data_IF_309146557432
#
_entry.id   IF_309146557432
#
_cell.length_a   1.000
_cell.length_b   1.000
_cell.length_c   1.000
_cell.angle_alpha   90.00
_cell.angle_beta   90.00
_cell.angle_gamma   90.00
#
_symmetry.space_group_name_H-M   'P 1'
#
loop_
_entity.id
_entity.type
_entity.pdbx_description
1 polymer ?
#
# COMPACT_ATOMS: atom_id res chain seq x y z
N UNK A 1 24.06 -18.33 10.44
CA UNK A 1 24.44 -17.34 9.07
C UNK A 1 25.00 -17.95 8.42
N UNK A 2 24.49 -18.98 7.31
CA UNK A 2 24.87 -20.01 6.45
C UNK A 2 25.13 -18.77 4.94
N UNK A 3 26.11 -18.14 4.84
CA UNK A 3 26.76 -17.46 3.44
C UNK A 3 26.85 -18.47 2.64
N UNK A 4 25.67 -18.11 1.28
CA UNK A 4 25.55 -19.02 -0.28
C UNK A 4 26.63 -17.89 -1.44
N UNK A 5 27.44 -18.11 -1.58
CA UNK A 5 27.86 -17.63 -3.06
C UNK A 5 27.06 -17.83 -4.39
N UNK A 6 26.48 -16.92 -4.85
CA UNK A 6 25.53 -16.85 -6.07
C UNK A 6 26.20 -16.42 -7.03
N UNK A 7 26.82 -16.95 -8.15
CA UNK A 7 26.50 -16.05 -9.36
C UNK A 7 24.88 -15.48 -10.25
N UNK A 8 25.31 -14.13 -10.21
CA UNK A 8 24.43 -13.20 -10.90
C UNK A 8 24.14 -13.89 -12.31
N UNK A 9 23.63 -14.89 -12.79
CA UNK A 9 22.96 -14.93 -14.11
C UNK A 9 22.39 -14.20 -14.66
N UNK A 10 23.15 -13.64 -15.32
CA UNK A 10 22.39 -12.74 -16.34
C UNK A 10 23.52 -11.64 -16.76
N UNK A 11 25.23 -11.40 -17.68
CA UNK A 11 25.43 -9.96 -18.11
C UNK A 11 26.32 -9.68 -17.16
N UNK A 12 26.27 -9.65 -15.55
CA UNK A 12 26.72 -8.62 -14.74
C UNK A 12 27.88 -9.73 -14.01
N UNK A 13 29.52 -10.18 -14.61
CA UNK A 13 29.72 -11.25 -13.36
C UNK A 13 29.73 -10.35 -11.75
N UNK A 14 28.83 -10.76 -11.00
CA UNK A 14 29.26 -10.26 -9.77
C UNK A 14 28.82 -11.28 -8.85
N UNK A 15 30.10 -11.89 -8.26
CA UNK A 15 30.39 -12.51 -6.96
C UNK A 15 29.20 -11.80 -5.94
N UNK A 16 28.21 -12.32 -5.62
CA UNK A 16 27.69 -11.67 -4.37
C UNK A 16 27.73 -12.80 -2.90
N UNK A 17 27.86 -12.47 -2.01
CA UNK A 17 27.52 -13.48 -0.91
C UNK A 17 26.09 -12.96 -0.57
N UNK A 18 25.06 -13.88 -0.68
CA UNK A 18 23.33 -13.96 -0.76
C UNK A 18 23.63 -14.57 1.14
N UNK A 19 22.91 -14.96 2.00
CA UNK A 19 22.46 -15.31 3.05
C UNK A 19 20.93 -15.16 3.44
N UNK A 20 20.44 -16.51 3.65
CA UNK A 20 19.17 -16.75 3.91
C UNK A 20 18.91 -15.46 6.03
N UNK A 21 19.18 -14.22 5.72
CA UNK A 21 18.68 -13.64 6.97
C UNK A 21 17.47 -14.06 7.70
N UNK A 22 17.63 -14.57 8.97
CA UNK A 22 16.48 -14.89 10.02
C UNK A 22 16.60 -13.62 10.42
N UNK A 23 15.57 -12.80 9.92
CA UNK A 23 15.27 -11.29 9.93
C UNK A 23 14.92 -10.51 9.72
N UNK A 24 14.26 -9.59 9.65
CA UNK A 24 13.46 -8.25 8.63
C UNK A 24 14.62 -7.32 8.39
N UNK A 25 15.07 -6.88 7.50
CA UNK A 25 15.17 -5.58 7.00
C UNK A 25 14.62 -4.14 6.65
N UNK A 26 14.72 -3.31 7.81
CA UNK A 26 13.92 -1.97 7.83
C UNK A 26 14.08 -1.36 6.23
N UNK A 27 13.57 -0.35 5.83
CA UNK A 27 13.58 0.30 5.14
C UNK A 27 14.91 1.64 5.06
N UNK A 28 14.99 1.87 6.49
CA UNK A 28 16.07 2.77 6.47
C UNK A 28 17.49 1.70 6.38
N UNK A 29 17.63 0.51 6.24
CA UNK A 29 18.87 -0.74 6.12
C UNK A 29 19.06 -1.14 7.45
N UNK A 30 18.24 -0.87 8.59
CA UNK A 30 18.30 -1.72 9.59
C UNK A 30 18.23 -3.08 10.09
N UNK A 31 18.79 -3.82 10.24
CA UNK A 31 18.46 -5.51 10.28
C UNK A 31 17.85 -5.91 11.75
N UNK A 32 16.39 -6.65 11.80
CA UNK A 32 16.52 -6.91 12.87
C UNK A 32 16.30 -8.30 12.97
N UNK A 33 17.19 -9.14 13.52
CA UNK A 33 16.82 -10.94 13.73
C UNK A 33 15.53 -11.29 14.09
N UNK A 34 14.98 -12.37 13.78
CA UNK A 34 13.53 -13.26 14.20
C UNK A 34 14.33 -14.17 15.95
N UNK A 35 15.36 -14.55 15.27
CA UNK A 35 16.15 -15.63 16.36
C UNK A 35 16.06 -16.87 16.17
N UNK A 36 14.89 -17.24 15.04
CA UNK A 36 14.87 -18.50 14.68
C UNK A 36 15.57 -18.94 13.36
N UNK A 37 16.21 -19.93 13.48
CA UNK A 37 17.08 -20.63 12.58
C UNK A 37 15.96 -20.53 11.13
N UNK A 38 16.26 -20.43 9.68
CA UNK A 38 15.86 -20.48 8.77
C UNK A 38 16.40 -22.22 7.96
N UNK A 39 15.43 -23.19 8.09
CA UNK A 39 15.30 -24.67 7.89
C UNK A 39 14.79 -24.43 6.13
N UNK A 40 16.17 -24.86 5.23
CA UNK A 40 15.76 -24.81 4.18
C UNK A 40 15.05 -26.13 3.79
N UNK A 41 14.95 -26.97 4.61
CA UNK A 41 14.12 -28.31 4.34
C UNK A 41 12.56 -27.99 4.41
N UNK A 42 12.27 -26.74 4.68
CA UNK A 42 10.84 -26.76 4.86
C UNK A 42 10.11 -25.99 3.34
N UNK A 43 9.36 -26.70 2.97
CA UNK A 43 8.84 -26.13 1.40
C UNK A 43 7.85 -25.09 2.26
N UNK A 44 8.26 -23.87 1.39
CA UNK A 44 7.79 -23.03 1.23
C UNK A 44 6.08 -22.74 1.25
N UNK A 45 5.35 -23.00 1.99
CA UNK A 45 3.30 -23.46 1.41
C UNK A 45 3.27 -22.66 0.46
N UNK A 46 2.90 -23.24 -0.33
CA UNK A 46 2.20 -22.22 -1.54
C UNK A 46 0.83 -21.42 -1.45
N UNK A 47 0.84 -19.84 -1.65
CA UNK A 47 -0.06 -19.33 -0.92
C UNK A 47 -1.48 -19.63 -2.11
N UNK A 48 -2.34 -20.02 -1.05
CA UNK A 48 -3.49 -20.67 -1.98
C UNK A 48 -4.47 -19.03 -2.24
N UNK A 49 -4.42 -19.02 -3.99
CA UNK A 49 -5.73 -18.12 -4.09
C UNK A 49 -6.97 -18.26 -3.66
N UNK A 50 -6.99 -17.13 -2.54
CA UNK A 50 -8.52 -16.83 -2.48
C UNK A 50 -8.45 -17.07 -0.35
N UNK A 51 -7.96 -17.33 0.17
CA UNK A 51 -7.57 -17.17 1.48
C UNK A 51 -7.68 -15.71 2.35
N UNK A 52 -7.96 -14.78 2.31
CA UNK A 52 -7.77 -13.73 3.34
C UNK A 52 -7.85 -13.88 4.47
N UNK A 53 -7.61 -12.61 5.20
CA UNK A 53 -7.59 -12.64 7.01
C UNK A 53 -8.70 -11.79 7.54
N UNK A 54 -9.67 -11.59 6.77
CA UNK A 54 -10.77 -11.36 7.38
C UNK A 54 -12.24 -12.59 6.66
N UNK A 55 -13.04 -12.96 7.30
CA UNK A 55 -13.70 -14.07 7.13
C UNK A 55 -15.28 -13.29 7.68
N UNK A 56 -16.37 -12.74 6.78
CA UNK A 56 -17.73 -12.92 7.12
C UNK A 56 -18.57 -13.15 7.51
N UNK A 57 -19.07 -14.08 8.03
CA UNK A 57 -20.14 -15.07 8.65
C UNK A 57 -21.84 -14.00 8.59
N UNK A 58 -22.72 -15.44 8.87
CA UNK A 58 -23.81 -14.85 8.43
C UNK A 58 -24.18 -13.94 9.62
N UNK A 59 -23.57 -14.15 11.10
CA UNK A 59 -23.61 -13.92 12.46
C UNK A 59 -22.80 -13.16 12.54
N UNK A 60 -21.06 -13.13 12.29
CA UNK A 60 -19.95 -12.49 12.83
C UNK A 60 -19.05 -12.47 11.63
N UNK A 61 -18.37 -11.34 12.27
CA UNK A 61 -16.86 -11.41 11.49
C UNK A 61 -16.13 -12.14 12.00
N UNK A 62 -15.19 -12.68 11.54
CA UNK A 62 -13.79 -13.47 12.21
C UNK A 62 -12.35 -12.61 11.64
N UNK A 63 -11.23 -12.71 12.24
CA UNK A 63 -10.22 -12.50 11.38
C UNK A 63 -8.61 -13.43 11.53
N UNK A 64 -7.60 -13.30 11.23
CA UNK A 64 -7.05 -14.06 11.83
C UNK A 64 -5.60 -14.13 10.81
N UNK A 65 -4.16 -14.88 11.64
CA UNK A 65 -3.19 -14.44 11.37
C UNK A 65 -2.36 -15.05 10.75
N UNK A 66 -1.81 -14.52 9.43
CA UNK A 66 -0.57 -15.41 8.84
C UNK A 66 0.43 -15.24 9.52
N UNK A 67 0.77 -16.47 9.61
CA UNK A 67 2.25 -16.72 10.29
C UNK A 67 3.57 -17.09 9.08
N UNK A 68 4.33 -16.23 9.22
CA UNK A 68 5.29 -16.21 8.11
C UNK A 68 6.57 -16.72 8.06
N UNK A 69 6.79 -17.33 9.29
CA UNK A 69 7.75 -18.64 9.28
C UNK A 69 7.28 -20.21 8.24
N UNK A 70 6.35 -20.15 8.18
CA UNK A 70 5.65 -21.37 7.79
C UNK A 70 4.40 -20.84 6.09
N UNK A 71 4.50 -19.71 6.17
CA UNK A 71 3.02 -19.32 5.87
C UNK A 71 1.19 -20.08 6.29
N UNK A 72 1.34 -20.50 7.49
CA UNK A 72 0.56 -21.43 7.73
C UNK A 72 -0.91 -20.03 8.70
N UNK A 73 -1.90 -20.38 8.18
CA UNK A 73 -2.79 -19.47 8.86
C UNK A 73 -3.10 -19.22 10.08
N UNK A 74 -3.38 -18.96 11.47
CA UNK A 74 -3.88 -19.30 12.77
C UNK A 74 -5.14 -19.76 12.84
N UNK A 75 -5.98 -20.18 13.92
CA UNK A 75 -7.00 -20.31 13.79
C UNK A 75 -8.25 -18.80 13.77
N UNK A 76 -9.51 -18.71 13.35
CA UNK A 76 -9.89 -17.70 13.16
C UNK A 76 -10.48 -17.18 14.75
N UNK A 77 -10.56 -16.18 15.25
CA UNK A 77 -10.33 -14.93 15.96
C UNK A 77 -11.63 -14.08 15.62
N UNK A 78 -13.02 -14.24 16.44
CA UNK A 78 -13.78 -13.59 16.69
C UNK A 78 -13.91 -11.72 16.29
N UNK A 79 -14.38 -10.77 15.65
CA UNK A 79 -14.38 -9.48 15.85
C UNK A 79 -15.57 -9.20 16.90
N UNK A 80 -15.26 -8.80 18.14
CA UNK A 80 -16.46 -8.17 18.96
C UNK A 80 -17.47 -7.01 18.28
N UNK A 81 -18.53 -7.15 18.62
CA UNK A 81 -19.78 -5.74 18.08
C UNK A 81 -19.41 -5.27 16.79
N UNK A 82 -18.97 -6.23 15.87
CA UNK A 82 -19.38 -5.93 14.29
C UNK A 82 -20.43 -6.75 13.68
N UNK A 83 -21.01 -5.76 12.75
CA UNK A 83 -22.44 -6.36 12.44
C UNK A 83 -21.98 -6.87 10.94
N UNK A 84 -22.06 -7.62 10.84
CA UNK A 84 -21.25 -8.53 9.33
C UNK A 84 -21.94 -7.70 7.99
N UNK A 85 -22.79 -7.58 8.09
CA UNK A 85 -23.53 -6.70 6.93
C UNK A 85 -23.09 -5.40 6.59
N UNK A 86 -22.65 -4.37 7.74
CA UNK A 86 -21.91 -3.47 7.74
C UNK A 86 -20.47 -3.43 7.51
N UNK A 87 -19.76 -5.18 7.65
CA UNK A 87 -18.09 -5.33 7.23
C UNK A 87 -18.33 -5.02 5.64
N UNK A 88 -17.10 -4.52 5.58
CA UNK A 88 -16.37 -4.62 3.91
C UNK A 88 -15.04 -4.82 3.93
N UNK A 89 -15.12 -6.07 3.76
CA UNK A 89 -13.53 -6.12 2.39
C UNK A 89 -13.28 -5.55 1.51
N UNK A 90 -12.28 -5.11 1.61
CA UNK A 90 -11.44 -3.91 0.59
C UNK A 90 -10.43 -4.64 -0.06
N UNK A 91 -9.25 -5.14 0.13
CA UNK A 91 -8.18 -6.34 0.00
C UNK A 91 -8.45 -7.95 0.84
N UNK A 92 -7.69 -8.79 0.52
CA UNK A 92 -7.34 -9.54 1.50
C UNK A 92 -7.02 -9.55 2.65
N UNK A 93 -6.40 -8.07 3.21
CA UNK A 93 -5.87 -7.82 4.00
C UNK A 93 -5.81 -6.33 4.72
N UNK A 94 -7.10 -5.95 4.41
CA UNK A 94 -7.97 -4.35 4.79
C UNK A 94 -9.55 -4.61 4.49
N UNK A 95 -10.14 -3.95 5.72
CA UNK A 95 -11.30 -4.24 5.63
C UNK A 95 -11.66 -2.80 6.30
N UNK A 96 -13.25 -2.21 5.82
CA UNK A 96 -13.87 -1.19 6.52
C UNK A 96 -15.18 -1.53 7.52
N UNK A 97 -15.29 -1.04 8.70
CA UNK A 97 -16.57 -1.19 9.72
C UNK A 97 -16.64 0.30 10.04
N UNK A 98 -18.18 1.17 9.88
CA UNK A 98 -17.94 2.68 10.02
C UNK A 98 -16.62 3.33 9.13
N UNK A 99 -16.81 4.00 10.49
CA UNK A 99 -15.28 5.17 10.31
C UNK A 99 -13.95 4.05 10.61
N UNK A 100 -13.79 2.68 10.69
CA UNK A 100 -12.36 2.19 11.03
C UNK A 100 -12.11 1.74 9.75
N UNK A 101 -10.86 1.28 9.91
CA UNK A 101 -10.01 0.35 8.70
C UNK A 101 -9.29 -0.63 9.78
N UNK A 102 -9.83 -1.92 9.36
CA UNK A 102 -9.15 -3.45 9.51
C UNK A 102 -8.00 -3.68 9.60
N UNK A 103 -6.64 -3.29 9.59
CA UNK A 103 -5.48 -3.99 8.76
C UNK A 103 -4.83 -5.09 9.35
N UNK A 104 -4.58 -6.53 8.39
CA UNK A 104 -3.94 -6.82 9.22
C UNK A 104 -3.01 -6.93 8.85
N UNK A 105 -1.70 -6.57 9.26
CA UNK A 105 -0.14 -6.30 9.19
C UNK A 105 0.96 -7.01 9.66
N UNK A 106 1.50 -7.50 8.52
CA UNK A 106 2.64 -8.32 9.16
C UNK A 106 3.66 -7.72 10.01
N UNK A 107 4.14 -8.18 11.26
CA UNK A 107 4.95 -7.92 12.56
C UNK A 107 6.48 -7.73 12.24
N UNK A 108 7.42 -7.34 12.49
CA UNK A 108 8.54 -7.06 12.54
C UNK A 108 9.07 -9.09 12.59
N UNK A 109 8.07 -9.82 13.66
CA UNK A 109 8.37 -10.65 14.34
C UNK A 109 7.56 -12.18 13.45
N UNK A 110 7.39 -11.56 12.08
CA UNK A 110 6.94 -12.56 10.97
C UNK A 110 5.45 -13.13 11.00
N UNK A 111 5.00 -12.64 12.20
CA UNK A 111 3.36 -12.90 12.11
C UNK A 111 2.05 -11.24 12.22
N UNK A 112 1.24 -12.01 11.49
CA UNK A 112 0.30 -10.81 11.60
C UNK A 112 -0.35 -9.97 12.66
N UNK A 113 -0.57 -9.03 12.97
CA UNK A 113 -1.42 -8.01 13.83
C UNK A 113 -2.08 -7.47 13.54
N UNK A 114 -3.42 -7.29 13.81
CA UNK A 114 -4.56 -6.35 13.58
C UNK A 114 -4.63 -5.13 14.33
N UNK A 115 -4.32 -4.48 13.07
CA UNK A 115 -4.06 -2.54 13.56
C UNK A 115 -5.62 -2.30 13.45
N UNK A 116 -6.07 -1.59 13.71
CA UNK A 116 -7.26 -0.33 14.05
C UNK A 116 -6.43 0.89 13.81
N UNK A 117 -7.38 1.33 12.74
CA UNK A 117 -7.23 3.15 12.30
C UNK A 117 -8.54 3.70 12.45
N UNK A 118 -8.75 5.16 13.25
CA UNK A 118 -9.92 5.73 12.89
C UNK A 118 -9.67 6.76 11.79
N UNK A 119 -10.76 6.98 10.51
CA UNK A 119 -11.12 7.38 9.67
C UNK A 119 -11.75 8.81 9.99
N UNK A 120 -10.54 10.01 9.36
CA UNK A 120 -11.63 10.97 10.06
C UNK A 120 -13.70 11.15 9.06
N UNK A 121 -13.51 10.51 8.17
CA UNK A 121 -14.67 10.13 7.43
C UNK A 121 -15.18 8.62 7.21
N UNK A 122 -16.41 8.88 7.29
CA UNK A 122 -17.30 7.15 7.12
C UNK A 122 -17.75 6.98 5.78
N UNK A 123 -16.98 7.86 4.65
CA UNK A 123 -17.07 7.60 3.27
C UNK A 123 -16.60 6.07 3.04
N UNK A 124 -17.37 5.08 2.01
CA UNK A 124 -16.35 3.97 1.59
C UNK A 124 -15.32 4.14 1.48
N UNK A 125 -14.57 3.25 1.71
CA UNK A 125 -12.99 3.40 1.52
C UNK A 125 -13.04 2.16 -0.08
N UNK A 126 -12.37 3.37 -0.85
CA UNK A 126 -12.59 1.67 -2.35
C UNK A 126 -10.88 1.15 -2.35
N UNK A 127 -10.96 0.20 -3.06
CA UNK A 127 -9.62 -0.63 -3.50
C UNK A 127 -8.67 -0.13 -4.81
N UNK A 128 -8.47 1.83 -4.15
CA UNK A 128 -7.73 2.22 -4.90
C UNK A 128 -6.28 2.71 -4.22
N UNK A 129 -5.51 2.97 -4.67
CA UNK A 129 -4.27 3.23 -4.58
C UNK A 129 -3.99 4.47 -3.38
N UNK A 130 -5.41 5.64 -3.35
CA UNK A 130 -4.93 6.56 -2.78
C UNK A 130 -6.81 6.92 -2.74
N UNK A 131 -7.22 6.91 -1.14
CA UNK A 131 -8.78 7.78 -0.79
C UNK A 131 -8.32 8.77 0.25
N UNK A 132 -9.41 9.74 -0.18
CA UNK A 132 -9.37 10.79 0.26
C UNK A 132 -10.58 11.14 1.58
N UNK A 133 -10.13 11.30 2.70
CA UNK A 133 -11.04 11.84 3.89
C UNK A 133 -10.72 13.21 4.19
N UNK A 134 -11.39 13.64 5.04
CA UNK A 134 -11.76 15.52 5.49
C UNK A 134 -9.94 16.09 5.91
N UNK A 135 -9.25 15.79 6.32
CA UNK A 135 -8.50 16.33 6.34
C UNK A 135 -6.74 15.53 6.44
N UNK A 136 -7.19 14.41 5.86
CA UNK A 136 -5.65 12.98 5.70
C UNK A 136 -6.61 12.84 4.09
N UNK A 137 -5.05 12.14 3.83
CA UNK A 137 -5.11 10.91 2.50
C UNK A 137 -4.97 10.14 3.46
N UNK A 138 -5.39 8.69 2.41
CA UNK A 138 -5.21 7.39 2.91
C UNK A 138 -3.98 6.33 1.97
N UNK A 139 -3.10 6.47 1.70
CA UNK A 139 -2.71 5.67 1.32
C UNK A 139 -2.18 4.00 1.27
N UNK A 140 -2.82 3.31 0.23
CA UNK A 140 -2.60 1.95 0.56
C UNK A 140 -1.45 1.34 -0.21
N UNK A 141 -0.22 1.32 0.74
CA UNK A 141 1.06 0.33 0.21
C UNK A 141 0.13 -1.04 0.41
N UNK A 142 0.27 -1.33 -0.95
CA UNK A 142 -0.08 -2.82 -1.22
C UNK A 142 1.18 -3.56 -1.87
N UNK A 143 1.67 -5.07 -0.77
CA UNK A 143 2.14 -5.74 -1.89
C UNK A 143 2.08 -7.56 -1.18
N UNK A 144 1.97 -8.36 -1.87
CA UNK A 144 1.37 -9.84 -1.64
C UNK A 144 1.47 -10.04 -0.42
N UNK A 145 2.49 -9.70 0.57
CA UNK A 145 1.96 -9.94 2.62
C UNK A 145 2.53 -8.92 3.47
N UNK A 146 2.32 -7.23 2.69
CA UNK A 146 2.81 -6.45 3.17
C UNK A 146 1.44 -5.27 2.74
N UNK A 147 0.17 -5.74 2.93
CA UNK A 147 -0.67 -4.59 3.13
C UNK A 147 -0.89 -3.12 4.48
N UNK A 148 -0.50 -1.79 3.95
CA UNK A 148 -0.47 -0.67 5.15
C UNK A 148 -1.11 0.03 4.51
N UNK A 149 -1.22 0.84 5.56
CA UNK A 149 -1.89 2.41 5.18
C UNK A 149 -1.55 3.75 5.81
N UNK A 150 -0.55 4.07 4.87
CA UNK A 150 0.55 5.50 5.09
C UNK A 150 -0.96 6.94 5.52
N UNK A 151 -0.62 7.17 6.10
CA UNK A 151 -1.96 8.34 6.31
C UNK A 151 -1.01 9.74 6.30
N UNK A 152 -1.24 10.49 5.53
CA UNK A 152 -0.49 11.99 5.56
C UNK A 152 -2.11 13.22 5.28
N UNK A 153 -1.08 14.64 5.85
CA UNK A 153 -1.95 15.59 6.33
C UNK A 153 -2.32 16.46 4.62
N UNK A 154 -3.81 16.90 4.49
CA UNK A 154 -3.60 17.13 2.92
C UNK A 154 -4.04 18.66 3.27
N UNK A 155 -3.90 19.59 2.15
CA UNK A 155 -4.19 21.13 2.18
C UNK A 155 -5.79 21.36 1.34
N UNK A 156 -6.80 21.25 2.03
CA UNK A 156 -8.31 21.08 1.57
C UNK A 156 -8.58 19.64 0.88
N UNK A 157 -9.51 19.91 0.46
CA UNK A 157 -9.93 18.50 -0.65
C UNK A 157 -9.08 18.14 -1.50
N UNK A 158 -8.80 16.32 -0.96
CA UNK A 158 -7.99 16.10 -1.80
C UNK A 158 -8.66 15.24 -2.90
N UNK A 159 -8.40 15.41 -4.41
CA UNK A 159 -8.89 15.04 -5.57
C UNK A 159 -7.94 13.99 -5.80
N UNK A 160 -8.32 12.65 -6.56
CA UNK A 160 -8.03 11.42 -6.41
C UNK A 160 -8.40 10.93 -7.97
N UNK A 161 -6.79 10.31 -8.62
CA UNK A 161 -7.03 10.53 -10.27
C UNK A 161 -6.40 8.82 -10.14
N UNK A 162 -6.51 8.04 -11.25
CA UNK A 162 -5.59 6.76 -11.36
C UNK A 162 -4.08 6.39 -10.66
N UNK A 163 -3.69 7.88 -11.32
CA UNK A 163 -2.06 7.70 -11.44
C UNK A 163 -1.56 8.83 -10.62
N UNK A 164 -2.13 9.82 -10.22
CA UNK A 164 -2.06 10.80 -8.87
C UNK A 164 -2.92 11.35 -8.93
N UNK A 165 -2.95 12.52 -6.84
CA UNK A 165 -3.60 12.91 -6.46
C UNK A 165 -3.12 14.43 -6.22
N UNK A 166 -4.08 15.50 -6.29
CA UNK A 166 -4.03 16.84 -5.23
C UNK A 166 -4.66 17.44 -4.70
N UNK A 167 -4.45 18.26 -4.03
CA UNK A 167 -4.84 18.72 -2.97
C UNK A 167 -5.12 20.70 -3.21
N UNK A 168 -4.94 21.35 -2.68
CA UNK A 168 -4.72 23.19 -2.71
C UNK A 168 -3.23 23.70 -3.24
N UNK A 169 -2.40 22.23 -2.58
CA UNK A 169 -1.07 22.83 -2.84
C UNK A 169 0.25 21.77 -3.30
N UNK A 170 -0.24 20.56 -3.06
CA UNK A 170 0.55 19.11 -3.46
C UNK A 170 0.06 18.58 -4.75
N UNK A 171 0.68 17.55 -5.50
CA UNK A 171 0.65 16.98 -6.14
C UNK A 171 0.99 15.37 -4.97
N UNK A 172 0.72 14.59 -5.27
CA UNK A 172 1.13 13.22 -4.57
C UNK A 172 0.89 11.92 -5.81
N UNK A 173 1.90 11.59 -5.99
CA UNK A 173 2.64 10.45 -6.79
C UNK A 173 3.29 9.26 -6.00
N UNK A 174 2.97 7.84 -6.75
CA UNK A 174 3.58 7.02 -5.73
C UNK A 174 4.44 5.78 -7.39
N UNK A 175 5.44 5.25 -6.40
CA UNK A 175 6.15 4.08 -7.37
C UNK A 175 5.76 2.97 -6.39
N UNK A 176 5.29 1.44 -6.57
CA UNK A 176 5.59 0.42 -5.40
C UNK A 176 4.86 1.07 -4.14
N UNK A 177 5.38 0.46 -3.08
CA UNK A 177 4.70 1.34 -2.15
C UNK A 177 5.31 2.89 -1.18
N UNK A 178 5.54 3.28 -2.43
CA UNK A 178 6.33 4.93 -1.84
C UNK A 178 5.90 5.76 -2.48
N UNK A 179 5.10 6.75 -1.78
CA UNK A 179 4.17 8.34 -2.04
C UNK A 179 5.47 8.92 -1.79
N UNK A 180 5.04 10.01 -3.07
CA UNK A 180 5.85 11.15 -3.11
C UNK A 180 4.74 12.35 -3.41
N UNK A 181 5.55 13.49 -2.29
CA UNK A 181 4.93 14.86 -2.92
C UNK A 181 5.53 16.24 -3.13
N UNK A 182 4.99 16.46 -3.92
CA UNK A 182 5.89 17.39 -4.84
C UNK A 182 4.71 19.02 -4.79
N UNK A 183 5.08 19.77 -4.33
CA UNK A 183 4.87 21.35 -4.01
C UNK A 183 4.43 22.06 -5.85
N UNK A 184 3.44 22.53 -6.15
CA UNK A 184 2.73 22.87 -7.21
C UNK A 184 2.14 24.33 -6.70
N UNK A 185 2.26 25.41 -7.53
CA UNK A 185 1.56 26.59 -7.51
C UNK A 185 0.41 26.05 -8.39
N UNK A 186 -0.37 25.59 -8.85
CA UNK A 186 -1.23 24.79 -9.54
C UNK A 186 -1.64 23.31 -9.59
N UNK A 187 -1.75 22.85 -8.75
CA UNK A 187 -1.81 21.39 -8.58
C UNK A 187 -2.64 20.66 -9.45
N UNK A 188 -4.21 21.69 -9.76
CA UNK A 188 -5.44 20.69 -10.65
C UNK A 188 -4.88 21.05 -11.85
N UNK A 189 -3.48 21.54 -12.19
CA UNK A 189 -3.42 21.41 -13.78
C UNK A 189 -2.23 20.61 -13.94
N UNK A 190 -2.18 19.19 -13.05
CA UNK A 190 -1.51 18.41 -13.25
C UNK A 190 -1.98 17.13 -14.59
N UNK A 191 -1.04 16.59 -15.35
CA UNK A 191 -1.34 15.88 -16.29
C UNK A 191 -1.00 15.01 -16.76
N UNK A 192 -0.73 13.55 -17.17
CA UNK A 192 0.02 13.07 -18.18
C UNK A 192 0.39 13.25 -19.08
N UNK A 193 1.91 13.05 -19.66
CA UNK A 193 2.22 12.93 -21.11
C UNK A 193 1.38 12.27 -22.24
N UNK A 194 1.24 10.60 -21.85
CA UNK A 194 0.04 10.26 -22.63
C UNK A 194 -0.69 8.93 -21.87
N UNK A 195 -1.56 9.31 -22.46
CA UNK A 195 -3.24 8.47 -21.68
C UNK A 195 -3.06 7.21 -21.80
N UNK A 196 -1.80 6.39 -22.59
CA UNK A 196 -1.40 5.28 -22.55
C UNK A 196 -0.44 4.63 -22.23
N UNK A 197 0.35 5.49 -21.68
CA UNK A 197 1.72 4.98 -21.09
C UNK A 197 1.58 5.16 -19.30
N UNK A 198 1.29 3.74 -18.71
CA UNK A 198 0.61 3.52 -17.53
C UNK A 198 2.24 3.05 -16.10
N UNK A 199 3.53 3.33 -16.71
CA UNK A 199 4.60 2.09 -16.25
C UNK A 199 5.29 3.44 -15.38
N UNK A 200 5.63 4.45 -15.46
CA UNK A 200 6.57 5.36 -14.85
C UNK A 200 5.87 7.04 -14.49
N UNK A 201 6.47 7.63 -13.18
CA UNK A 201 5.63 8.90 -12.78
C UNK A 201 6.49 10.21 -13.34
N UNK A 202 7.29 9.46 -14.14
CA UNK A 202 7.86 10.41 -15.36
C UNK A 202 7.32 11.00 -16.19
N UNK A 203 5.62 10.38 -16.78
CA UNK A 203 4.66 10.56 -17.36
C UNK A 203 4.18 11.74 -16.79
N UNK A 204 3.85 12.04 -15.43
CA UNK A 204 3.41 13.11 -14.88
C UNK A 204 4.27 14.14 -14.73
N UNK A 205 3.36 15.19 -15.80
CA UNK A 205 3.33 16.47 -15.30
C UNK A 205 2.85 17.72 -14.80
N UNK A 206 3.97 18.16 -13.78
CA UNK A 206 3.66 18.47 -12.24
C UNK A 206 4.25 19.84 -12.75
N UNK A 207 3.31 20.89 -12.76
CA UNK A 207 3.88 22.47 -12.86
C UNK A 207 4.89 22.77 -11.42
N UNK A 208 5.77 23.27 -11.54
CA UNK A 208 6.80 23.79 -10.02
C UNK A 208 6.67 25.29 -10.13
N UNK A 209 6.19 25.85 -11.25
CA UNK A 209 6.58 27.50 -11.19
C UNK A 209 5.21 27.94 -11.58
N UNK A 210 4.99 29.49 -10.93
CA UNK A 210 3.99 30.61 -11.41
C UNK A 210 3.54 30.52 -12.55
N UNK A 211 4.72 30.71 -14.11
CA UNK A 211 5.40 30.76 -14.93
C UNK A 211 4.70 29.64 -15.52
N UNK A 212 4.99 28.66 -15.50
CA UNK A 212 4.12 27.42 -16.14
C UNK A 212 3.20 27.47 -15.62
N UNK A 213 2.45 27.61 -14.44
CA UNK A 213 0.90 27.61 -14.75
C UNK A 213 0.22 28.45 -15.37
N UNK A 214 0.71 29.84 -15.79
CA UNK A 214 0.05 31.01 -16.05
C UNK A 214 0.03 30.63 -17.70
N UNK A 215 1.82 30.05 -18.40
CA UNK A 215 1.55 29.67 -19.79
C UNK A 215 0.95 28.39 -20.36
N UNK A 216 0.62 27.46 -19.60
CA UNK A 216 -0.42 26.23 -19.42
C UNK A 216 -1.60 26.95 -19.58
N UNK A 217 -2.34 26.66 -21.07
CA UNK A 217 -3.59 26.83 -20.97
C UNK A 217 -4.85 25.70 -20.17
N UNK A 218 -6.10 26.12 -20.43
CA UNK A 218 -6.95 25.04 -19.37
C UNK A 218 -7.36 24.43 -20.19
N UNK A 219 -7.40 23.02 -19.94
CA UNK A 219 -7.52 21.89 -20.74
C UNK A 219 -9.15 21.35 -21.06
N UNK A 220 -9.75 22.22 -20.25
CA UNK A 220 -11.20 21.81 -20.41
C UNK A 220 -11.78 22.61 -21.46
N UNK A 221 -10.90 23.65 -21.92
CA UNK A 221 -11.48 23.88 -23.65
C UNK A 221 -11.26 23.50 -25.30
N UNK A 222 -10.17 22.59 -24.60
CA UNK A 222 -10.02 21.66 -26.07
C UNK A 222 -10.76 20.36 -26.58
N UNK A 223 -11.96 20.38 -25.53
CA UNK A 223 -13.06 19.10 -26.28
C UNK A 223 -14.85 19.80 -26.56
N UNK A 224 -14.58 20.46 -27.80
CA UNK A 224 -15.91 20.45 -28.22
C UNK A 224 -15.95 19.92 -29.43
N UNK A 225 -17.31 19.35 -30.32
CA UNK A 225 -17.29 18.29 -30.72
C UNK A 225 -16.52 18.06 -32.46
#
# INVERSE_FOLDING_TARGET
MKWKTKDSGYGYWANYRSGELDGRLLEDGAFIPTGIPYNSSVNIAQYSDGEGSFLVGETDVSWRKLRSTDQQWSQWEKLPDIDPKAFHPITDRVAQYKNHLYIAKLSPFGEDTLEIITLDSSAPFLKQRINAGKGHGYFMRSSRLRDDIQIFAIDGPLKTTERFAYDNRYVYTWIGSQLYRTASPCPARTRNLDQNMFSSNDDIIILKTEEECHKTPDIEQTLKP
#
